data_IF_899976896091
#
_entry.id   IF_899976896091
#
_cell.length_a   1.000
_cell.length_b   1.000
_cell.length_c   1.000
_cell.angle_alpha   90.00
_cell.angle_beta   90.00
_cell.angle_gamma   90.00
#
_symmetry.space_group_name_H-M   'P 1'
#
loop_
_entity.id
_entity.type
_entity.pdbx_description
1 polymer ?
#
# COMPACT_ATOMS: atom_id res chain seq x y z
N UNK A 1 -10.29 4.00 7.37
CA UNK A 1 -9.67 4.15 6.68
C UNK A 1 -8.85 3.96 5.63
N UNK A 2 -7.96 4.60 4.74
CA UNK A 2 -6.74 4.17 4.37
C UNK A 2 -5.56 3.49 5.02
N UNK A 3 -5.39 4.15 5.90
CA UNK A 3 -3.99 3.93 6.46
C UNK A 3 -4.52 3.94 8.44
N UNK A 4 -4.44 2.99 9.31
CA UNK A 4 -4.27 2.74 10.75
C UNK A 4 -3.16 3.09 11.17
N UNK A 5 -2.96 3.35 12.41
CA UNK A 5 -1.31 3.26 12.73
C UNK A 5 -2.08 2.87 14.93
N UNK A 6 -1.00 2.71 15.28
CA UNK A 6 -1.46 2.25 16.39
C UNK A 6 -0.10 1.58 17.30
N UNK A 7 0.70 2.33 18.41
CA UNK A 7 1.89 2.21 18.46
C UNK A 7 3.00 2.61 17.99
N UNK A 8 3.23 1.06 17.01
CA UNK A 8 4.35 1.64 16.06
C UNK A 8 3.60 0.56 14.59
N UNK A 9 2.96 0.25 14.49
CA UNK A 9 2.36 -0.46 13.72
C UNK A 9 1.95 0.13 12.64
N UNK A 10 1.81 0.28 11.55
CA UNK A 10 0.95 0.94 10.05
C UNK A 10 0.61 0.03 9.37
N UNK A 11 -0.86 -0.04 9.49
CA UNK A 11 -1.85 -1.14 8.40
C UNK A 11 -2.21 -0.17 6.92
N UNK A 12 -2.02 -0.89 6.12
CA UNK A 12 -2.31 0.01 4.57
C UNK A 12 -2.25 -1.07 3.54
N UNK A 13 -3.62 -1.15 3.05
CA UNK A 13 -3.90 -1.83 1.88
C UNK A 13 -2.56 -2.65 1.06
N UNK A 14 -2.30 -1.34 0.07
CA UNK A 14 -0.75 -1.40 -0.72
C UNK A 14 0.49 -0.67 -0.03
N UNK A 15 0.89 0.44 -0.22
CA UNK A 15 1.81 0.85 0.68
C UNK A 15 1.66 1.99 0.83
N UNK A 16 2.53 2.28 1.06
CA UNK A 16 3.25 4.27 1.56
C UNK A 16 4.29 4.50 0.37
N UNK A 17 4.37 5.97 0.28
CA UNK A 17 5.46 6.98 -0.36
C UNK A 17 6.14 6.63 0.18
N UNK A 18 7.55 6.81 -0.18
CA UNK A 18 9.01 6.64 0.66
C UNK A 18 9.06 8.09 1.40
N UNK A 19 8.57 9.02 0.82
CA UNK A 19 8.58 10.69 1.45
C UNK A 19 7.92 11.16 2.65
N UNK A 20 7.00 10.42 2.80
CA UNK A 20 5.70 10.81 3.66
C UNK A 20 6.05 10.16 5.04
N UNK A 21 5.77 10.58 6.27
CA UNK A 21 6.31 10.42 7.50
C UNK A 21 4.74 9.64 7.86
N UNK A 22 5.12 9.18 8.83
CA UNK A 22 3.86 8.67 9.69
C UNK A 22 2.76 9.77 9.36
N UNK A 23 2.95 11.24 10.15
CA UNK A 23 1.81 11.89 9.99
C UNK A 23 1.13 12.39 8.95
N UNK A 24 2.50 12.52 8.05
CA UNK A 24 1.66 12.60 6.54
C UNK A 24 0.52 11.37 6.57
N UNK A 25 0.98 9.99 5.99
CA UNK A 25 0.30 9.00 5.96
C UNK A 25 -1.21 9.38 6.70
N UNK A 26 -0.78 9.39 7.85
CA UNK A 26 -2.00 9.02 8.70
C UNK A 26 -3.21 10.53 8.44
N UNK A 27 -2.76 11.93 8.22
CA UNK A 27 -2.89 13.26 7.94
C UNK A 27 -4.31 12.48 6.30
N UNK A 28 -3.13 12.17 5.58
CA UNK A 28 -3.54 12.26 3.67
C UNK A 28 -4.62 11.20 3.93
N UNK A 29 -4.57 9.68 5.09
CA UNK A 29 -5.78 8.74 5.41
C UNK A 29 -6.92 9.75 5.47
N UNK A 30 -7.09 10.51 6.48
CA UNK A 30 -8.22 11.31 6.81
C UNK A 30 -8.53 11.81 5.61
N UNK A 31 -8.22 13.01 5.03
CA UNK A 31 -8.12 13.86 4.67
C UNK A 31 -8.93 13.41 3.29
N UNK A 32 -8.86 12.06 3.19
CA UNK A 32 -9.27 11.59 1.36
C UNK A 32 -10.43 10.52 2.34
N UNK A 33 -10.30 10.04 3.62
CA UNK A 33 -11.59 9.43 4.07
C UNK A 33 -12.70 10.56 4.58
N UNK A 34 -12.20 11.58 4.80
CA UNK A 34 -13.66 12.52 5.12
C UNK A 34 -14.25 12.95 3.71
N UNK A 35 -13.08 12.99 2.07
CA UNK A 35 -14.42 13.43 1.08
C UNK A 35 -14.92 12.17 0.55
N UNK A 36 -14.51 10.88 1.01
CA UNK A 36 -15.05 9.42 0.92
C UNK A 36 -16.88 9.49 1.96
N UNK A 37 -16.47 10.66 3.01
CA UNK A 37 -17.97 10.09 3.50
C UNK A 37 -19.02 11.33 3.49
N UNK A 38 -18.13 12.10 2.63
CA UNK A 38 -19.26 13.50 2.47
C UNK A 38 -19.94 12.72 1.84
N UNK A 39 -20.98 14.07 1.55
CA UNK A 39 -22.33 14.31 0.53
C UNK A 39 -21.93 14.29 -0.79
N UNK A 40 -21.10 14.43 -0.72
CA UNK A 40 -19.99 14.83 -2.15
C UNK A 40 -19.44 13.89 -2.77
N UNK A 41 -19.62 12.49 -2.25
CA UNK A 41 -18.48 11.63 -2.44
C UNK A 41 -18.79 10.54 -4.02
N UNK A 42 -20.06 10.84 -4.80
CA UNK A 42 -20.28 10.14 -5.58
C UNK A 42 -18.94 11.31 -6.93
N UNK A 43 -19.34 12.50 -6.61
CA UNK A 43 -18.39 13.28 -7.52
C UNK A 43 -16.71 13.37 -7.08
N UNK A 44 -16.82 12.92 -5.84
CA UNK A 44 -15.16 12.50 -5.64
C UNK A 44 -14.97 11.24 -6.41
N UNK A 45 -15.43 9.97 -6.21
CA UNK A 45 -15.36 8.57 -6.57
C UNK A 45 -14.84 8.92 -8.69
N UNK A 46 -16.42 9.64 -9.02
CA UNK A 46 -15.69 10.15 -10.20
C UNK A 46 -14.45 10.49 -10.98
N UNK A 47 -13.72 11.53 -9.85
CA UNK A 47 -12.90 12.23 -10.39
C UNK A 47 -11.57 11.57 -9.38
N UNK A 48 -11.54 10.60 -9.12
CA UNK A 48 -10.83 9.40 -8.51
C UNK A 48 -9.86 8.54 -8.76
N UNK A 49 -10.39 8.08 -10.02
CA UNK A 49 -9.92 7.48 -11.15
C UNK A 49 -8.79 8.10 -11.98
N UNK A 50 -7.64 7.23 -12.54
CA UNK A 50 -6.57 7.38 -13.13
C UNK A 50 -5.25 7.23 -12.05
N UNK A 51 -4.28 7.38 -12.88
CA UNK A 51 -2.88 6.37 -12.94
C UNK A 51 -2.20 8.04 -12.67
N UNK A 52 -2.83 9.34 -12.93
CA UNK A 52 -1.70 10.57 -12.73
C UNK A 52 -2.66 11.32 -11.87
N UNK A 53 -1.71 11.73 -11.03
CA UNK A 53 0.00 12.12 -11.10
C UNK A 53 0.05 10.78 -10.16
N UNK A 54 1.25 9.76 -10.73
CA UNK A 54 2.29 9.19 -10.51
C UNK A 54 3.66 9.33 -9.51
N UNK A 55 3.92 10.57 -9.10
CA UNK A 55 4.94 11.30 -8.32
C UNK A 55 4.36 12.16 -7.29
N UNK A 56 4.79 12.26 -6.14
CA UNK A 56 4.08 12.83 -5.22
C UNK A 56 4.76 14.61 -4.79
N UNK A 57 3.86 15.66 -4.84
CA UNK A 57 4.58 16.66 -4.81
C UNK A 57 3.76 17.39 -3.94
N UNK A 58 4.27 18.16 -2.70
CA UNK A 58 3.57 19.12 -1.81
C UNK A 58 2.40 20.22 -2.41
N UNK A 59 3.48 20.61 -4.24
CA UNK A 59 2.15 21.62 -4.57
C UNK A 59 1.09 21.65 -5.59
N UNK A 60 0.89 20.25 -5.69
CA UNK A 60 -0.24 19.44 -6.43
C UNK A 60 -1.75 19.78 -6.12
N UNK A 61 -2.83 20.03 -6.62
CA UNK A 61 -3.99 20.48 -6.22
C UNK A 61 -4.65 19.52 -5.28
N UNK A 62 -5.56 19.64 -4.49
CA UNK A 62 -6.34 18.71 -3.83
C UNK A 62 -6.96 17.98 -4.70
N UNK A 63 -7.08 17.77 -5.95
CA UNK A 63 -7.71 16.32 -6.46
C UNK A 63 -6.42 15.40 -6.86
N UNK A 64 -5.69 16.07 -7.27
CA UNK A 64 -4.74 15.44 -7.59
C UNK A 64 -3.42 14.44 -6.34
N UNK A 65 -3.82 15.56 -5.45
CA UNK A 65 -3.34 15.03 -3.86
C UNK A 65 -4.09 13.59 -3.66
N UNK A 66 -5.53 13.63 -3.48
CA UNK A 66 -6.08 12.60 -3.07
C UNK A 66 -6.36 11.35 -4.04
N UNK A 67 -5.99 11.65 -5.30
CA UNK A 67 -5.72 10.46 -6.06
C UNK A 67 -4.38 9.81 -6.33
N UNK A 68 -3.40 10.59 -5.51
CA UNK A 68 -2.07 9.38 -5.49
C UNK A 68 -1.98 9.32 -4.32
N UNK A 69 -2.73 9.67 -2.82
CA UNK A 69 -3.20 9.29 -1.89
C UNK A 69 -3.73 8.06 -2.22
N UNK A 70 -4.64 7.71 -3.03
CA UNK A 70 -5.46 6.71 -3.01
C UNK A 70 -4.56 5.60 -4.04
N UNK A 71 -3.91 6.04 -4.92
CA UNK A 71 -3.15 5.06 -5.78
C UNK A 71 -1.62 4.05 -4.70
N UNK A 72 -1.25 5.14 -4.01
CA UNK A 72 -0.18 4.67 -2.88
C UNK A 72 -1.18 4.07 -1.69
N UNK A 73 -1.85 4.12 -1.94
CA UNK A 73 -2.65 3.41 -0.58
C UNK A 73 -3.37 2.06 -0.62
N UNK A 74 -3.63 2.19 -2.14
CA UNK A 74 -4.83 0.79 -2.71
C UNK A 74 -3.92 0.14 -3.77
N UNK A 75 -3.03 0.65 -4.48
CA UNK A 75 -2.36 0.46 -6.05
C UNK A 75 -0.79 0.00 -5.56
N UNK A 76 0.27 0.53 -4.52
CA UNK A 76 1.19 0.39 -4.89
C UNK A 76 2.12 -0.77 -4.92
N UNK A 77 2.82 -0.83 -5.40
CA UNK A 77 3.87 -2.02 -5.51
C UNK A 77 5.45 -1.70 -5.93
N UNK A 78 5.38 -0.63 -6.68
CA UNK A 78 6.78 -0.83 -7.70
C UNK A 78 6.70 0.67 -7.69
N UNK A 79 7.93 1.23 -7.67
CA UNK A 79 8.60 2.51 -7.84
C UNK A 79 9.88 2.43 -9.19
N UNK A 80 9.77 3.74 -9.91
CA UNK A 80 11.15 3.82 -10.47
C UNK A 80 12.26 4.56 -9.95
N UNK A 81 13.21 4.70 -10.59
CA UNK A 81 14.42 4.69 -9.94
C UNK A 81 14.06 6.68 -9.04
N UNK A 82 13.13 7.52 -10.10
CA UNK A 82 13.06 8.66 -9.54
C UNK A 82 11.44 8.88 -8.67
N UNK A 83 11.20 7.62 -8.22
CA UNK A 83 10.44 7.71 -7.03
C UNK A 83 8.83 8.15 -7.58
N UNK A 84 8.47 7.58 -8.94
CA UNK A 84 6.99 7.50 -9.15
C UNK A 84 6.18 5.98 -9.22
N UNK A 85 5.27 6.26 -8.83
CA UNK A 85 4.67 5.26 -9.05
C UNK A 85 4.91 3.87 -9.95
N UNK A 86 4.91 2.99 -10.21
CA UNK A 86 5.17 2.13 -11.59
C UNK A 86 3.65 1.32 -11.70
N UNK A 87 2.61 1.63 -12.04
CA UNK A 87 1.45 0.83 -12.34
C UNK A 87 1.47 -0.71 -13.26
N UNK A 88 2.39 -0.29 -14.07
CA UNK A 88 2.85 -1.51 -14.88
C UNK A 88 3.17 -3.10 -14.37
N UNK A 89 3.85 -3.25 -13.28
CA UNK A 89 4.93 -3.89 -12.88
C UNK A 89 3.37 -4.87 -11.92
N UNK A 90 3.34 -6.09 -11.68
CA UNK A 90 2.74 -6.81 -10.89
C UNK A 90 3.21 -7.84 -10.83
N UNK A 91 4.95 -8.36 -10.94
CA UNK A 91 5.20 -9.39 -10.99
C UNK A 91 5.80 -9.84 -9.67
N UNK A 92 6.01 -11.25 -9.73
CA UNK A 92 7.45 -11.71 -8.11
C UNK A 92 8.08 -10.43 -8.10
N UNK A 93 8.79 -10.46 -7.05
CA UNK A 93 10.24 -9.41 -6.47
C UNK A 93 11.52 -10.13 -7.28
N UNK A 94 11.45 -10.96 -7.44
CA UNK A 94 12.91 -12.32 -8.26
C UNK A 94 12.84 -11.81 -9.86
N UNK A 95 11.38 -11.15 -10.37
CA UNK A 95 11.36 -11.03 -12.04
C UNK A 95 11.36 -9.18 -11.80
N UNK A 96 11.82 -8.53 -11.00
CA UNK A 96 11.42 -7.56 -10.91
C UNK A 96 12.71 -6.47 -11.96
N UNK A 97 11.81 -6.12 -12.70
CA UNK A 97 13.30 -4.95 -13.76
C UNK A 97 14.14 -4.59 -13.14
N UNK A 98 15.78 -4.11 -13.03
CA UNK A 98 16.51 -2.89 -12.66
C UNK A 98 16.39 -2.21 -12.32
N UNK A 99 15.45 -1.35 -13.14
CA UNK A 99 14.62 0.10 -12.98
C UNK A 99 14.13 0.32 -11.74
N UNK A 100 13.19 -0.75 -11.64
CA UNK A 100 12.15 -0.43 -10.51
C UNK A 100 12.90 -1.04 -9.06
N UNK A 101 12.01 -0.80 -8.23
CA UNK A 101 12.26 -0.49 -6.84
C UNK A 101 11.14 -1.45 -6.12
N UNK A 102 10.95 -2.23 -4.94
CA UNK A 102 10.07 -2.82 -4.19
C UNK A 102 9.38 -1.11 -3.40
N UNK A 103 8.38 -0.93 -3.17
CA UNK A 103 8.43 0.34 -2.09
C UNK A 103 8.84 0.78 -0.81
N UNK A 104 9.02 -0.86 -0.20
CA UNK A 104 9.55 -0.32 0.80
C UNK A 104 11.18 -0.65 1.08
N UNK A 105 11.68 -0.81 -0.15
CA UNK A 105 13.41 -0.92 -0.15
C UNK A 105 13.78 0.41 -0.91
N UNK A 106 12.71 1.49 -0.84
CA UNK A 106 13.13 2.60 -1.48
C UNK A 106 14.30 3.52 -1.02
N UNK A 107 14.79 4.18 -0.62
CA UNK A 107 16.19 4.64 -0.11
C UNK A 107 15.35 5.92 0.73
N UNK A 108 15.95 6.17 2.12
CA UNK A 108 15.17 7.18 3.10
C UNK A 108 13.82 7.07 2.85
N UNK A 109 13.56 5.53 3.13
CA UNK A 109 11.77 6.01 3.46
C UNK A 109 11.54 6.35 4.54
N UNK A 110 10.79 6.97 4.89
CA UNK A 110 10.66 7.89 6.40
C UNK A 110 9.84 6.83 7.10
N UNK A 111 9.25 6.03 7.10
CA UNK A 111 8.54 5.48 7.84
C UNK A 111 9.21 4.09 8.03
N UNK A 112 10.79 4.07 8.00
CA UNK A 112 12.06 2.67 8.20
C UNK A 112 11.39 2.24 9.71
N UNK A 113 11.55 3.42 10.81
CA UNK A 113 11.19 2.85 12.00
C UNK A 113 10.21 2.48 12.64
N UNK A 114 8.94 2.33 11.62
CA UNK A 114 7.53 2.13 12.09
C UNK A 114 7.79 0.11 11.46
N UNK A 115 6.81 -0.95 11.45
CA UNK A 115 6.27 -1.57 11.25
C UNK A 115 5.17 -1.53 10.45
N UNK A 116 5.60 -1.86 9.06
CA UNK A 116 4.05 -1.88 8.16
C UNK A 116 3.69 -3.22 7.85
N UNK A 117 2.65 -3.09 8.10
CA UNK A 117 1.51 -4.49 7.18
C UNK A 117 0.83 -4.27 6.53
N UNK A 118 1.00 -4.94 5.09
CA UNK A 118 0.55 -4.38 3.54
C UNK A 118 -0.09 -5.86 2.55
N UNK A 119 -1.38 -6.00 2.28
CA UNK A 119 -1.29 -6.80 1.54
C UNK A 119 -1.70 -6.35 -0.45
N UNK A 120 -2.32 -6.54 -0.93
CA UNK A 120 -2.66 -5.83 -2.47
C UNK A 120 -1.97 -7.15 -3.25
N UNK A 121 -0.29 -6.75 -2.80
CA UNK A 121 0.89 -7.72 -4.47
C UNK A 121 0.25 -8.86 -3.46
N UNK A 122 -0.24 -10.28 -3.87
CA UNK A 122 -0.63 -10.91 -4.00
C UNK A 122 1.01 -11.81 -4.64
N UNK A 123 1.20 -11.40 -5.35
CA UNK A 123 2.22 -11.89 -6.40
C UNK A 123 4.21 -11.72 -5.54
N UNK A 124 3.84 -11.08 -4.86
CA UNK A 124 4.93 -11.06 -3.52
C UNK A 124 4.98 -12.26 -2.54
N UNK A 125 3.78 -12.69 -1.91
CA UNK A 125 4.10 -13.24 -1.81
C UNK A 125 3.86 -12.80 0.07
N UNK A 126 3.87 -14.27 0.71
CA UNK A 126 4.10 -13.51 2.45
C UNK A 126 5.69 -12.86 2.87
N UNK A 127 5.84 -11.68 2.53
CA UNK A 127 7.28 -11.25 2.97
C UNK A 127 7.10 -11.07 4.76
N UNK A 128 8.09 -11.78 5.75
CA UNK A 128 8.26 -11.38 7.02
C UNK A 128 9.78 -10.53 7.08
N UNK A 129 9.85 -9.18 7.23
CA UNK A 129 10.97 -8.35 7.51
C UNK A 129 10.31 -7.52 8.80
N UNK A 130 11.51 -7.57 9.85
CA UNK A 130 11.78 -6.73 10.72
C UNK A 130 10.72 -5.19 10.63
N UNK A 131 11.02 -4.72 9.63
CA UNK A 131 10.16 -3.40 9.04
C UNK A 131 9.12 -3.37 8.40
N UNK A 132 9.19 -4.38 7.89
CA UNK A 132 7.77 -4.71 6.56
C UNK A 132 7.20 -6.14 6.91
N UNK A 133 5.46 -6.54 6.72
CA UNK A 133 4.88 -7.53 6.79
C UNK A 133 3.95 -7.56 5.69
N UNK A 134 4.07 -8.49 4.26
CA UNK A 134 3.05 -8.31 3.48
C UNK A 134 2.37 -10.05 3.38
N UNK A 135 1.07 -9.88 4.18
CA UNK A 135 0.38 -10.73 4.35
C UNK A 135 -0.69 -11.19 3.44
N UNK A 136 -0.87 -10.39 2.16
CA UNK A 136 -2.01 -10.72 0.82
C UNK A 136 -1.02 -12.61 0.38
N UNK A 137 -1.36 -13.10 0.61
CA UNK A 137 -0.80 -14.69 -0.22
C UNK A 137 -1.59 -15.11 -0.50
N UNK A 138 -3.11 -14.44 -1.45
CA UNK A 138 -3.22 -14.33 -2.59
C UNK A 138 -4.52 -15.63 -2.68
N UNK A 139 -5.26 -15.91 -1.33
CA UNK A 139 -6.14 -16.80 -1.38
C UNK A 139 -7.09 -16.50 -2.30
N UNK A 140 -7.83 -15.48 -2.91
CA UNK A 140 -8.54 -15.72 -3.82
C UNK A 140 -7.52 -16.48 -5.47
N UNK A 141 -6.71 -16.58 -5.33
CA UNK A 141 -5.98 -17.15 -6.19
C UNK A 141 -5.41 -18.55 -6.09
N UNK A 142 -6.48 -19.14 -5.08
CA UNK A 142 -6.06 -20.42 -4.84
C UNK A 142 -5.14 -20.69 -3.92
N UNK A 143 -4.19 -19.77 -3.19
CA UNK A 143 -3.30 -20.09 -2.40
C UNK A 143 -3.61 -20.48 -0.73
N UNK A 144 -3.25 -18.89 0.14
CA UNK A 144 -3.75 -18.95 1.48
C UNK A 144 -4.43 -17.92 1.86
N UNK A 145 -5.27 -17.29 2.82
CA UNK A 145 -5.43 -16.88 3.63
C UNK A 145 -4.10 -16.55 4.91
N UNK A 146 -3.79 -15.38 5.47
CA UNK A 146 -2.84 -15.26 5.78
C UNK A 146 -2.88 -14.31 7.23
N UNK A 147 -3.17 -14.49 8.42
CA UNK A 147 -2.89 -13.37 9.54
C UNK A 147 -1.59 -13.11 10.35
N UNK A 148 -1.43 -12.02 10.89
CA UNK A 148 -0.55 -11.70 11.37
C UNK A 148 -0.60 -11.65 13.06
N UNK A 149 -0.25 -12.18 13.94
CA UNK A 149 -0.22 -12.03 15.50
C UNK A 149 0.56 -11.02 15.69
N UNK A 150 0.45 -9.62 16.39
CA UNK A 150 1.59 -8.58 16.24
C UNK A 150 2.18 -8.62 17.43
N UNK A 151 1.53 -9.15 18.60
CA UNK A 151 2.82 -9.15 20.17
C UNK A 151 3.67 -10.22 19.57
N UNK A 152 3.98 -11.48 19.49
CA UNK A 152 5.05 -11.95 18.65
C UNK A 152 5.25 -12.20 17.04
N UNK A 153 4.96 -11.87 16.90
CA UNK A 153 5.00 -12.25 15.23
C UNK A 153 4.43 -12.81 14.42
N UNK A 154 3.88 -13.81 15.55
CA UNK A 154 3.62 -15.45 14.98
C UNK A 154 2.74 -15.72 13.53
N UNK A 155 3.09 -16.03 12.56
CA UNK A 155 2.18 -15.91 11.40
C UNK A 155 1.19 -17.39 11.47
N UNK A 156 0.32 -17.23 10.96
CA UNK A 156 -0.96 -18.16 10.42
C UNK A 156 -1.24 -17.93 9.29
N UNK A 157 -1.50 -19.29 8.59
CA UNK A 157 -1.82 -19.31 7.05
C UNK A 157 -3.27 -20.40 7.03
N UNK A 158 -4.57 -20.30 6.32
CA UNK A 158 -5.08 -21.40 6.01
C UNK A 158 -5.29 -21.85 4.72
N UNK A 159 -5.40 -22.51 4.27
CA UNK A 159 -5.45 -23.00 2.18
C UNK A 159 -6.94 -22.51 1.82
N UNK A 160 -6.38 -22.03 1.09
CA UNK A 160 -8.08 -22.06 0.43
C UNK A 160 -8.71 -23.19 0.08
N UNK A 161 -10.21 -23.06 0.28
CA UNK A 161 -11.06 -24.46 -0.46
C UNK A 161 -11.10 -24.13 -1.77
N UNK A 162 -11.08 -25.10 -2.39
CA UNK A 162 -11.05 -25.78 -3.90
C UNK A 162 -12.26 -25.30 -4.53
N UNK A 163 -13.43 -25.08 -3.73
CA UNK A 163 -14.90 -24.36 -3.90
C UNK A 163 -15.26 -23.20 -3.73
N UNK A 164 -14.52 -22.51 -3.49
CA UNK A 164 -14.16 -21.04 -3.38
C UNK A 164 -13.13 -20.10 -4.35
N UNK A 165 -12.90 -20.76 -5.42
CA UNK A 165 -12.11 -20.15 -6.57
C UNK A 165 -12.99 -20.63 -7.71
#
# INVERSE_FOLDING_TARGET
PLVHYEKKHLMVHAGLLPQWTVKDAIKFSKEVSAQLRSKKHVEFLSSMYGNKPDKWSSTLNKNDKARIVINATTRLRTLTSTGSIDFSYKGELKNMPKKLKAWFDFPKRKTKDNTIIFGHWSALGLLTRGDVFAIDTGCVWGRTLTALRLDDKSVFSVKTNSKDI
#
